data_IF_790872349037
#
_entry.id   IF_790872349037
#
_cell.length_a   1.000
_cell.length_b   1.000
_cell.length_c   1.000
_cell.angle_alpha   90.00
_cell.angle_beta   90.00
_cell.angle_gamma   90.00
#
_symmetry.space_group_name_H-M   'P 1'
#
loop_
_entity.id
_entity.type
_entity.pdbx_description
1 polymer ?
#
# COMPACT_ATOMS: atom_id res chain seq x y z
N UNK A 1 8.38 -68.14 5.70
CA UNK A 1 7.95 -68.77 4.45
C UNK A 1 7.56 -68.19 3.40
N UNK A 2 9.01 -67.82 2.30
CA UNK A 2 8.82 -67.02 1.20
C UNK A 2 7.82 -66.65 0.56
N UNK A 3 7.43 -66.11 -0.40
CA UNK A 3 7.56 -65.97 -2.01
C UNK A 3 6.96 -64.27 -1.65
N UNK A 4 7.99 -63.48 -2.85
CA UNK A 4 8.42 -63.45 -3.83
C UNK A 4 7.76 -62.15 -4.63
N UNK A 5 7.64 -61.56 -4.86
CA UNK A 5 7.96 -60.40 -6.16
C UNK A 5 7.58 -60.34 -7.23
N UNK A 6 6.83 -59.83 -7.60
CA UNK A 6 6.45 -59.09 -9.56
C UNK A 6 6.55 -57.82 -9.36
N UNK A 7 8.22 -57.05 -10.15
CA UNK A 7 8.42 -56.32 -10.89
C UNK A 7 7.90 -56.29 -12.17
N UNK A 8 7.26 -55.26 -13.00
CA UNK A 8 6.49 -54.87 -14.02
C UNK A 8 7.21 -53.71 -14.08
N UNK A 9 8.00 -53.23 -15.03
CA UNK A 9 8.53 -52.08 -15.52
C UNK A 9 8.19 -51.97 -17.11
N UNK A 10 7.44 -50.63 -17.50
CA UNK A 10 6.63 -50.94 -18.51
C UNK A 10 7.80 -49.33 -18.87
N UNK A 11 8.37 -49.36 -20.07
CA UNK A 11 9.38 -48.85 -20.59
C UNK A 11 8.46 -48.39 -21.97
N UNK A 12 7.89 -47.10 -21.98
CA UNK A 12 7.69 -46.25 -23.19
C UNK A 12 9.11 -46.02 -24.21
N UNK A 13 9.26 -46.25 -25.01
CA UNK A 13 9.95 -45.70 -25.87
C UNK A 13 9.03 -44.83 -26.63
N UNK A 14 9.26 -43.29 -27.23
CA UNK A 14 8.93 -42.42 -27.97
C UNK A 14 9.67 -42.44 -28.78
N UNK A 15 9.24 -42.87 -30.31
CA UNK A 15 10.23 -43.01 -31.65
C UNK A 15 10.03 -41.51 -32.02
N UNK A 16 10.92 -40.70 -32.46
CA UNK A 16 10.84 -39.30 -33.03
C UNK A 16 11.02 -39.73 -34.78
N UNK A 17 10.25 -39.33 -35.49
CA UNK A 17 9.79 -39.49 -37.21
C UNK A 17 10.77 -38.14 -37.45
N UNK A 18 11.62 -38.38 -38.60
CA UNK A 18 11.86 -36.72 -39.08
C UNK A 18 11.14 -36.73 -40.14
N UNK A 19 10.61 -35.92 -40.75
CA UNK A 19 10.50 -35.75 -41.95
C UNK A 19 11.18 -34.58 -42.26
N UNK A 20 11.91 -34.67 -43.29
CA UNK A 20 12.14 -33.97 -43.99
C UNK A 20 11.44 -32.97 -44.51
N UNK A 21 11.33 -31.56 -44.43
CA UNK A 21 10.68 -30.83 -45.36
C UNK A 21 12.25 -29.91 -46.50
N UNK A 22 11.16 -30.03 -47.84
CA UNK A 22 12.24 -29.38 -48.63
C UNK A 22 12.21 -27.96 -48.73
N UNK A 23 13.28 -27.36 -48.67
CA UNK A 23 13.81 -26.05 -49.03
C UNK A 23 13.88 -25.88 -50.24
N UNK A 24 12.64 -25.33 -51.01
CA UNK A 24 13.31 -24.62 -52.15
C UNK A 24 13.71 -23.17 -52.58
N UNK A 25 15.28 -23.25 -53.41
CA UNK A 25 15.83 -22.12 -53.00
C UNK A 25 15.30 -21.07 -54.35
N UNK A 26 14.51 -19.95 -54.03
CA UNK A 26 14.65 -18.74 -55.04
C UNK A 26 15.31 -17.93 -55.14
N UNK A 27 16.65 -17.74 -55.66
CA UNK A 27 17.37 -17.06 -56.02
C UNK A 27 16.53 -15.49 -56.06
N UNK A 28 16.71 -14.05 -55.84
CA UNK A 28 16.56 -13.20 -56.92
C UNK A 28 17.39 -12.16 -56.02
N UNK A 29 18.13 -11.85 -56.79
CA UNK A 29 19.76 -10.72 -57.20
C UNK A 29 19.55 -9.21 -56.12
N UNK A 30 19.98 -8.91 -55.62
CA UNK A 30 21.14 -8.01 -54.96
C UNK A 30 20.12 -6.56 -54.79
N UNK A 31 20.08 -5.81 -53.63
CA UNK A 31 20.43 -4.33 -53.41
C UNK A 31 21.19 -4.23 -52.01
N UNK A 32 22.22 -4.50 -52.23
CA UNK A 32 22.72 -3.79 -50.88
C UNK A 32 22.08 -2.27 -50.59
N UNK A 33 21.31 -2.13 -49.46
CA UNK A 33 20.97 -1.00 -48.66
C UNK A 33 21.93 -1.34 -47.18
N UNK A 34 22.83 -0.64 -46.60
CA UNK A 34 23.61 -0.82 -45.86
C UNK A 34 22.79 0.09 -45.04
N UNK A 35 22.15 -0.64 -43.67
CA UNK A 35 20.53 -0.32 -43.22
C UNK A 35 22.28 -0.22 -41.60
N UNK A 36 22.01 0.97 -41.13
CA UNK A 36 23.01 1.45 -40.11
C UNK A 36 21.67 0.59 -39.00
N UNK A 37 22.51 -0.61 -38.12
CA UNK A 37 21.12 -0.96 -37.40
C UNK A 37 22.17 -0.13 -35.85
N UNK A 38 21.61 0.95 -35.13
CA UNK A 38 21.79 1.56 -34.30
C UNK A 38 20.55 2.08 -33.93
N UNK A 39 19.18 1.74 -34.14
CA UNK A 39 18.47 1.98 -33.76
C UNK A 39 17.64 1.34 -32.40
N UNK A 40 18.20 1.94 -31.13
CA UNK A 40 17.69 1.17 -29.44
C UNK A 40 16.25 1.37 -29.53
N UNK A 41 15.68 0.51 -29.91
CA UNK A 41 14.52 -0.01 -29.32
C UNK A 41 14.06 0.77 -27.89
N UNK A 42 14.12 2.19 -27.98
CA UNK A 42 13.44 2.49 -26.76
C UNK A 42 11.97 2.25 -26.29
N UNK A 43 11.77 1.09 -25.67
CA UNK A 43 10.38 0.94 -25.15
C UNK A 43 9.59 1.69 -24.32
N UNK A 44 8.89 2.61 -25.23
CA UNK A 44 7.93 3.72 -24.83
C UNK A 44 7.46 2.70 -23.97
N UNK A 45 7.66 3.39 -21.98
CA UNK A 45 7.18 2.78 -21.42
C UNK A 45 5.94 3.71 -21.13
N UNK A 46 4.75 3.12 -21.09
CA UNK A 46 3.31 3.81 -20.58
C UNK A 46 3.52 4.73 -20.11
N UNK A 47 2.75 5.55 -20.90
CA UNK A 47 2.76 6.86 -20.26
C UNK A 47 1.22 7.63 -19.46
N UNK A 48 1.19 7.85 -18.57
CA UNK A 48 -0.25 7.91 -17.59
C UNK A 48 -1.59 8.60 -18.75
N UNK A 49 -2.50 8.19 -18.82
CA UNK A 49 -3.54 8.47 -19.99
C UNK A 49 -4.10 10.01 -19.39
N UNK A 50 -4.29 10.83 -20.08
CA UNK A 50 -4.89 12.08 -20.78
C UNK A 50 -5.81 12.21 -19.37
N UNK A 51 -6.59 11.54 -19.48
CA UNK A 51 -7.87 11.84 -18.17
C UNK A 51 -7.19 12.10 -16.73
N UNK A 52 -6.30 10.71 -16.54
CA UNK A 52 -5.86 10.93 -15.23
C UNK A 52 -4.97 11.44 -15.28
N UNK A 53 -4.09 11.49 -15.93
CA UNK A 53 -3.14 13.34 -15.91
C UNK A 53 -3.95 14.47 -15.37
N UNK A 54 -4.79 14.82 -15.91
CA UNK A 54 -6.09 16.27 -15.72
C UNK A 54 -6.14 16.00 -14.28
N UNK A 55 -6.73 15.10 -13.89
CA UNK A 55 -7.51 14.48 -12.58
C UNK A 55 -6.02 14.74 -11.28
N UNK A 56 -4.91 14.38 -11.70
CA UNK A 56 -3.51 14.19 -10.83
C UNK A 56 -3.47 15.87 -11.04
N UNK A 57 -3.12 16.70 -11.70
CA UNK A 57 -2.90 17.98 -11.70
C UNK A 57 -3.83 18.32 -10.77
N UNK A 58 -5.13 18.46 -11.18
CA UNK A 58 -6.04 19.25 -10.60
C UNK A 58 -5.58 18.82 -8.94
N UNK A 59 -5.87 17.79 -8.35
CA UNK A 59 -5.74 17.25 -7.20
C UNK A 59 -4.43 17.72 -6.74
N UNK A 60 -2.97 18.00 -6.82
CA UNK A 60 -2.19 17.96 -6.61
C UNK A 60 -2.04 19.76 -6.88
N UNK A 61 -2.64 20.09 -7.31
CA UNK A 61 -2.99 21.55 -7.51
C UNK A 61 -3.97 22.14 -5.84
N UNK A 62 -4.79 21.38 -5.81
CA UNK A 62 -5.04 21.48 -4.20
C UNK A 62 -4.92 21.27 -3.36
N UNK A 63 -3.71 20.86 -3.03
CA UNK A 63 -3.67 19.83 -2.31
C UNK A 63 -1.91 20.31 -1.56
N UNK A 64 -1.23 20.93 -3.00
CA UNK A 64 0.59 21.69 -2.66
C UNK A 64 0.30 23.26 -3.46
N UNK A 65 -0.41 23.90 -4.16
CA UNK A 65 -0.52 24.77 -5.07
C UNK A 65 -0.14 24.88 -6.22
N UNK A 66 -0.28 25.87 -7.38
CA UNK A 66 -0.21 25.85 -8.26
C UNK A 66 1.47 25.71 -8.88
N UNK A 67 2.02 26.06 -8.12
CA UNK A 67 3.17 26.34 -8.41
C UNK A 67 4.68 25.08 -8.22
N UNK A 68 3.88 24.29 -7.87
CA UNK A 68 4.38 22.97 -7.43
C UNK A 68 3.77 21.53 -7.87
N UNK A 69 2.58 22.06 -9.01
CA UNK A 69 1.88 21.15 -9.72
C UNK A 69 2.68 20.51 -10.14
N UNK A 70 3.68 20.74 -11.17
CA UNK A 70 4.18 20.24 -12.52
C UNK A 70 5.63 19.53 -11.87
N UNK A 71 6.09 19.78 -10.76
CA UNK A 71 7.17 19.58 -10.24
C UNK A 71 6.67 18.22 -9.70
N UNK A 72 5.27 17.89 -8.78
CA UNK A 72 5.68 16.62 -8.18
C UNK A 72 4.38 15.76 -9.34
N UNK A 73 3.76 16.40 -10.02
CA UNK A 73 3.23 15.58 -11.50
C UNK A 73 4.73 14.93 -11.99
N UNK A 74 5.39 15.41 -12.25
CA UNK A 74 6.67 14.79 -13.11
C UNK A 74 7.02 13.37 -12.26
N UNK A 75 7.02 13.96 -10.87
CA UNK A 75 7.61 12.91 -9.81
C UNK A 75 6.93 11.79 -9.80
N UNK A 76 5.43 11.88 -10.00
CA UNK A 76 4.21 11.08 -9.86
C UNK A 76 4.37 9.53 -11.29
N UNK A 77 4.92 10.74 -12.33
CA UNK A 77 4.59 10.00 -13.51
C UNK A 77 5.80 8.69 -13.66
N UNK A 78 6.94 9.61 -13.31
CA UNK A 78 8.01 8.60 -13.09
C UNK A 78 8.05 7.04 -11.83
N UNK A 79 6.98 7.45 -11.20
CA UNK A 79 6.71 6.45 -10.11
C UNK A 79 5.70 5.25 -10.75
N UNK A 80 4.85 6.24 -11.35
CA UNK A 80 3.82 5.24 -12.07
C UNK A 80 4.51 4.19 -13.57
N UNK A 81 5.44 5.24 -13.92
CA UNK A 81 6.39 4.44 -14.63
C UNK A 81 6.89 3.10 -14.24
N UNK A 82 8.01 3.33 -13.15
CA UNK A 82 8.22 2.27 -12.63
C UNK A 82 7.31 1.40 -12.07
N UNK A 83 6.41 1.35 -11.46
CA UNK A 83 5.54 0.76 -10.99
C UNK A 83 5.05 -0.42 -12.12
N UNK A 84 4.51 0.09 -13.55
CA UNK A 84 4.18 -0.66 -14.21
C UNK A 84 4.92 -1.52 -15.06
N UNK A 85 6.34 -1.12 -15.08
CA UNK A 85 7.40 -1.87 -15.53
C UNK A 85 7.96 -3.24 -14.40
N UNK A 86 7.31 -2.91 -13.55
CA UNK A 86 7.99 -4.12 -12.61
C UNK A 86 6.69 -4.78 -12.18
N UNK A 87 5.83 -4.47 -12.77
CA UNK A 87 4.40 -5.46 -12.15
C UNK A 87 4.31 -6.46 -13.27
N UNK A 88 4.12 -7.78 -12.45
CA UNK A 88 4.14 -8.70 -12.50
C UNK A 88 2.97 -8.93 -13.70
N UNK A 89 3.49 -10.09 -14.75
CA UNK A 89 2.26 -10.43 -16.21
C UNK A 89 1.47 -11.15 -15.72
N UNK A 90 0.95 -11.74 -14.82
CA UNK A 90 -0.25 -12.38 -14.25
C UNK A 90 -1.10 -11.23 -13.45
N UNK A 91 -0.83 -10.51 -12.98
CA UNK A 91 -1.66 -9.38 -12.56
C UNK A 91 -1.85 -8.07 -13.77
N UNK A 92 -1.43 -8.02 -14.95
CA UNK A 92 -1.41 -7.51 -16.25
C UNK A 92 -2.17 -8.15 -16.74
N UNK A 93 -2.49 -9.39 -17.25
CA UNK A 93 -3.41 -10.33 -17.61
C UNK A 93 -4.89 -9.88 -17.16
N UNK A 94 -4.65 -9.94 -15.34
CA UNK A 94 -6.04 -9.51 -14.49
C UNK A 94 -6.84 -8.27 -15.05
N UNK A 95 -5.52 -7.23 -15.35
CA UNK A 95 -5.68 -5.85 -15.75
C UNK A 95 -6.64 -5.63 -16.95
N UNK A 96 -6.60 -6.65 -18.22
CA UNK A 96 -7.23 -6.45 -18.85
C UNK A 96 -8.37 -7.12 -18.95
N UNK A 97 -9.01 -8.20 -18.04
CA UNK A 97 -10.17 -9.18 -17.90
C UNK A 97 -11.02 -8.55 -17.42
N UNK A 98 -10.52 -7.70 -16.35
CA UNK A 98 -11.32 -7.53 -14.84
C UNK A 98 -12.33 -6.42 -15.52
N UNK A 99 -13.58 -6.75 -15.14
CA UNK A 99 -14.82 -5.72 -15.19
C UNK A 99 -14.78 -4.42 -14.00
N UNK A 100 -15.02 -3.38 -14.38
CA UNK A 100 -15.21 -2.18 -13.68
C UNK A 100 -15.76 -1.85 -12.41
N UNK A 101 -16.79 -2.91 -12.48
CA UNK A 101 -17.61 -2.83 -11.08
C UNK A 101 -17.35 -4.66 -10.16
N UNK A 102 -16.49 -5.12 -10.77
CA UNK A 102 -16.51 -6.73 -10.13
C UNK A 102 -16.61 -6.81 -8.99
N UNK A 103 -16.21 -5.65 -7.91
CA UNK A 103 -15.89 -5.90 -6.27
C UNK A 103 -17.27 -5.92 -6.02
N UNK A 104 -18.16 -5.46 -6.65
CA UNK A 104 -19.68 -5.27 -6.36
C UNK A 104 -20.34 -6.57 -5.83
N UNK A 105 -19.82 -7.51 -6.36
CA UNK A 105 -20.98 -9.07 -5.96
C UNK A 105 -19.31 -9.93 -5.22
N UNK A 106 -18.73 -9.22 -4.44
CA UNK A 106 -18.17 -9.87 -4.07
C UNK A 106 -18.30 -10.22 -2.16
N UNK A 107 -18.32 -11.74 -2.25
CA UNK A 107 -18.24 -12.23 -0.77
C UNK A 107 -17.31 -12.20 0.01
N UNK A 108 -16.62 -11.61 1.20
CA UNK A 108 -15.94 -10.87 2.13
C UNK A 108 -15.60 -11.56 3.18
N UNK A 109 -14.33 -12.02 3.07
CA UNK A 109 -14.29 -13.17 4.74
C UNK A 109 -13.09 -12.07 5.13
N UNK A 110 -12.70 -11.73 6.71
CA UNK A 110 -12.12 -11.14 7.39
C UNK A 110 -11.32 -11.89 8.50
N UNK A 111 -9.92 -11.67 8.41
CA UNK A 111 -9.59 -12.63 9.39
C UNK A 111 -8.10 -11.96 9.98
N UNK A 112 -7.33 -12.28 11.15
CA UNK A 112 -5.90 -12.36 11.21
C UNK A 112 -5.10 -13.16 11.39
N UNK A 113 -4.21 -13.33 9.98
CA UNK A 113 -3.27 -15.19 9.78
C UNK A 113 -3.20 -15.33 11.24
N UNK A 114 -2.57 -14.98 12.09
CA UNK A 114 -1.95 -16.02 13.14
C UNK A 114 -3.15 -15.77 14.56
N UNK A 115 -4.36 -15.84 14.00
CA UNK A 115 -5.50 -16.74 14.59
C UNK A 115 -6.51 -17.31 13.46
N UNK A 116 -6.01 -17.45 11.87
CA UNK A 116 -6.64 -18.17 11.35
C UNK A 116 -6.60 -19.56 10.89
N UNK A 117 -7.39 -20.78 11.34
CA UNK A 117 -6.94 -21.97 11.38
C UNK A 117 -6.78 -22.37 12.62
N UNK A 118 -6.38 -24.07 12.45
CA UNK A 118 -6.08 -24.09 13.96
C UNK A 118 -4.51 -23.83 14.25
N UNK A 119 -4.65 -23.46 15.62
CA UNK A 119 -3.74 -23.18 16.16
C UNK A 119 -2.81 -24.52 17.11
N UNK A 120 -2.01 -24.49 17.01
CA UNK A 120 -1.05 -26.49 17.39
C UNK A 120 -0.20 -25.68 18.59
N UNK A 121 -0.22 -26.26 19.65
CA UNK A 121 0.42 -25.63 20.85
C UNK A 121 0.94 -24.36 21.19
N UNK A 122 -0.16 -23.51 21.03
CA UNK A 122 -0.45 -22.36 20.84
C UNK A 122 0.59 -21.31 20.19
N UNK A 123 1.21 -21.74 19.15
CA UNK A 123 1.98 -21.51 18.38
C UNK A 123 1.20 -20.67 17.11
N UNK A 124 1.89 -18.82 16.77
CA UNK A 124 0.93 -18.51 15.70
C UNK A 124 1.01 -18.79 15.00
N UNK A 125 -0.28 -19.11 13.54
CA UNK A 125 -0.42 -19.35 12.21
C UNK A 125 0.33 -18.27 11.47
N UNK A 126 0.84 -18.62 10.37
CA UNK A 126 1.67 -18.10 9.15
C UNK A 126 0.83 -17.84 7.71
N UNK A 127 1.51 -17.47 7.17
CA UNK A 127 0.16 -17.38 5.77
C UNK A 127 0.64 -18.80 4.92
N UNK A 128 1.28 -19.45 5.17
CA UNK A 128 1.61 -20.97 5.15
C UNK A 128 0.48 -21.97 5.32
N UNK A 129 0.04 -21.68 6.51
CA UNK A 129 -0.96 -22.00 7.41
C UNK A 129 -2.42 -21.64 7.06
N UNK A 130 -2.76 -20.63 6.55
CA UNK A 130 -3.66 -19.97 6.08
C UNK A 130 -3.92 -20.30 4.70
N UNK A 131 -2.57 -20.55 3.80
CA UNK A 131 -2.97 -21.60 2.87
C UNK A 131 -4.00 -22.77 2.85
N UNK A 132 -3.86 -23.51 4.01
CA UNK A 132 -4.54 -24.78 3.99
C UNK A 132 -6.06 -24.50 4.14
N UNK A 133 -6.66 -23.28 4.57
CA UNK A 133 -7.59 -22.83 4.54
C UNK A 133 -8.49 -22.14 3.62
N UNK A 134 -7.79 -22.12 2.50
CA UNK A 134 -8.58 -21.73 1.01
C UNK A 134 -9.10 -22.72 0.35
N UNK A 135 -9.33 -23.96 0.46
CA UNK A 135 -10.30 -24.74 0.37
C UNK A 135 -11.75 -24.59 0.81
N UNK A 136 -11.14 -24.91 2.30
CA UNK A 136 -12.74 -23.98 3.35
C UNK A 136 -13.62 -23.06 3.10
N UNK A 137 -12.51 -21.79 2.75
CA UNK A 137 -13.00 -20.53 1.89
C UNK A 137 -13.71 -20.60 1.05
N UNK A 138 -13.24 -21.62 0.19
CA UNK A 138 -14.05 -21.71 -1.47
C UNK A 138 -15.67 -22.46 -1.40
N UNK A 139 -15.34 -23.42 -0.44
CA UNK A 139 -16.71 -24.24 -0.17
C UNK A 139 -17.47 -23.17 1.00
N UNK A 140 -17.13 -22.27 1.49
CA UNK A 140 -18.44 -21.33 2.15
C UNK A 140 -18.82 -20.17 1.05
N UNK A 141 -18.35 -20.17 -0.08
CA UNK A 141 -18.32 -18.97 -1.15
C UNK A 141 -18.16 -18.00 -0.80
N UNK A 142 -16.57 -17.84 -0.26
CA UNK A 142 -15.98 -16.67 -0.41
C UNK A 142 -15.50 -16.23 -1.59
N UNK A 143 -15.46 -15.01 -1.80
CA UNK A 143 -14.59 -14.48 -3.50
C UNK A 143 -13.33 -13.79 -2.80
N UNK A 144 -13.48 -12.93 -1.76
CA UNK A 144 -12.26 -12.19 -1.64
C UNK A 144 -11.70 -11.91 0.35
N UNK A 145 -10.64 -12.22 0.15
CA UNK A 145 -10.01 -12.97 1.73
C UNK A 145 -9.94 -11.55 1.56
N UNK A 146 -10.01 -10.64 2.93
CA UNK A 146 -9.63 -9.64 3.58
C UNK A 146 -8.98 -9.64 5.00
N UNK A 147 -7.38 -9.69 4.62
CA UNK A 147 -6.20 -9.83 5.48
C UNK A 147 -6.11 -8.77 6.62
N UNK A 148 -6.38 -8.62 8.10
CA UNK A 148 -6.39 -7.78 8.52
C UNK A 148 -4.46 -7.09 9.00
N UNK A 149 -4.25 -5.96 9.87
CA UNK A 149 -2.94 -5.59 9.21
C UNK A 149 -2.04 -6.12 9.45
N UNK A 150 -0.84 -6.74 8.40
CA UNK A 150 0.29 -7.68 8.45
C UNK A 150 1.27 -6.97 8.09
N UNK A 151 1.10 -5.51 8.05
CA UNK A 151 2.60 -5.08 7.27
C UNK A 151 3.13 -5.28 8.64
N UNK A 152 4.73 -4.99 8.67
CA UNK A 152 5.64 -5.09 9.42
C UNK A 152 5.41 -3.46 10.51
N UNK A 153 4.94 -4.03 11.99
CA UNK A 153 4.63 -3.36 13.41
C UNK A 153 4.77 -3.96 14.10
N UNK A 154 4.97 -3.22 15.52
CA UNK A 154 4.99 -4.02 16.75
C UNK A 154 3.47 -4.48 17.51
N UNK A 155 3.01 -4.08 17.11
CA UNK A 155 0.99 -4.65 17.38
C UNK A 155 1.01 -4.22 18.61
N UNK A 156 1.63 -3.01 18.83
CA UNK A 156 0.80 -2.12 20.22
C UNK A 156 -0.64 -1.24 19.44
N UNK A 157 -1.23 -1.91 18.52
CA UNK A 157 -2.49 -1.00 18.14
C UNK A 157 -2.72 -2.41 17.07
N UNK A 158 -2.68 -3.49 17.56
CA UNK A 158 -3.59 -4.90 16.35
C UNK A 158 -2.78 -4.56 15.02
N UNK A 159 -1.34 -3.96 14.75
CA UNK A 159 -1.12 -3.81 13.39
C UNK A 159 -1.05 -2.91 12.59
N UNK A 160 -1.89 -1.71 13.21
CA UNK A 160 -2.17 -0.30 12.70
C UNK A 160 -1.38 0.80 12.88
N UNK A 161 -0.43 0.29 14.06
CA UNK A 161 0.83 0.89 14.38
C UNK A 161 1.94 0.74 13.21
N UNK A 162 1.91 0.80 12.19
CA UNK A 162 2.77 0.49 10.86
C UNK A 162 4.10 1.03 11.32
N UNK A 163 5.62 -0.21 11.37
CA UNK A 163 6.50 0.58 11.32
C UNK A 163 7.53 0.27 9.95
N UNK A 164 6.82 -0.21 9.13
CA UNK A 164 7.59 -0.22 7.80
C UNK A 164 6.51 -0.75 6.74
N UNK A 165 5.81 0.22 6.11
CA UNK A 165 4.19 -0.13 5.38
C UNK A 165 4.64 -1.03 3.98
N UNK A 166 5.86 -0.89 3.49
CA UNK A 166 6.69 -2.08 2.19
C UNK A 166 7.54 -2.98 2.60
N UNK A 167 6.72 -3.69 3.98
CA UNK A 167 7.09 -5.04 4.42
C UNK A 167 6.29 -5.64 5.26
N UNK A 168 6.39 -7.34 5.32
CA UNK A 168 5.25 -8.21 5.77
C UNK A 168 6.05 -8.75 7.50
N UNK A 169 5.21 -8.47 8.35
CA UNK A 169 5.47 -9.14 9.69
C UNK A 169 6.50 -10.46 9.47
N UNK A 170 7.67 -10.70 9.85
CA UNK A 170 8.46 -11.87 9.88
C UNK A 170 7.57 -12.51 10.44
N UNK A 171 6.98 -12.61 11.97
CA UNK A 171 6.42 -13.75 12.24
C UNK A 171 5.11 -14.42 11.68
N UNK A 172 4.72 -13.92 10.54
CA UNK A 172 3.36 -14.32 9.61
C UNK A 172 4.35 -14.80 8.16
N UNK A 173 5.41 -15.04 8.57
CA UNK A 173 6.19 -15.48 7.52
C UNK A 173 6.80 -14.54 6.31
N UNK A 174 6.27 -13.52 6.75
CA UNK A 174 7.40 -12.64 5.74
C UNK A 174 6.38 -12.44 4.21
N UNK A 175 7.21 -11.60 3.54
CA UNK A 175 7.06 -11.06 1.99
C UNK A 175 7.06 -12.79 1.13
N UNK A 176 7.86 -14.22 1.37
CA UNK A 176 8.31 -14.95 1.14
C UNK A 176 6.58 -15.46 1.05
N UNK A 177 6.76 -15.80 2.17
CA UNK A 177 4.81 -16.98 2.48
C UNK A 177 3.78 -15.86 2.21
N UNK A 178 3.70 -14.93 2.06
CA UNK A 178 2.64 -13.81 1.51
C UNK A 178 2.53 -13.87 -0.29
N UNK A 179 4.08 -13.82 -0.63
CA UNK A 179 3.33 -14.17 -2.52
C UNK A 179 2.96 -15.46 -2.67
N UNK A 180 3.75 -16.61 -1.74
CA UNK A 180 3.09 -18.10 -2.04
C UNK A 180 1.66 -18.06 -2.02
N UNK A 181 1.09 -17.30 -0.66
CA UNK A 181 -0.60 -17.49 -0.20
C UNK A 181 -1.13 -16.75 -1.36
N UNK A 182 -0.78 -15.46 -2.12
CA UNK A 182 -1.65 -14.46 -2.98
C UNK A 182 -1.48 -15.33 -4.08
N UNK A 183 -0.59 -16.08 -4.42
CA UNK A 183 -0.30 -16.59 -5.76
C UNK A 183 -1.58 -17.78 -5.97
N UNK A 184 -1.44 -18.90 -4.99
CA UNK A 184 -2.30 -20.08 -4.50
C UNK A 184 -3.52 -19.45 -4.54
N UNK A 185 -4.31 -18.25 -3.77
CA UNK A 185 -5.11 -17.95 -3.55
C UNK A 185 -5.78 -17.49 -4.63
N UNK A 186 -5.19 -16.56 -5.69
CA UNK A 186 -5.47 -16.05 -7.06
C UNK A 186 -5.65 -17.15 -7.88
N UNK A 187 -5.09 -18.28 -8.23
CA UNK A 187 -5.04 -19.37 -8.88
C UNK A 187 -6.24 -19.84 -8.18
N UNK A 188 -7.21 -20.20 -7.02
CA UNK A 188 -8.29 -20.77 -6.72
C UNK A 188 -9.19 -19.37 -6.97
N UNK A 189 -9.18 -18.26 -7.57
CA UNK A 189 -10.23 -17.18 -7.53
C UNK A 189 -10.67 -16.13 -6.72
N UNK A 190 -9.56 -16.04 -5.76
CA UNK A 190 -9.50 -15.02 -4.89
C UNK A 190 -9.17 -14.08 -4.79
N UNK A 191 -9.84 -12.73 -4.77
CA UNK A 191 -9.25 -11.72 -4.50
C UNK A 191 -8.69 -11.41 -3.40
N UNK A 192 -7.65 -10.26 -3.17
CA UNK A 192 -7.30 -9.91 -1.50
C UNK A 192 -7.64 -8.43 -1.62
N UNK A 193 -8.14 -8.56 -0.31
CA UNK A 193 -8.28 -7.04 0.73
C UNK A 193 -7.27 -6.65 1.29
N UNK A 194 -6.62 -5.61 1.70
CA UNK A 194 -6.05 -5.45 2.78
C UNK A 194 -6.24 -3.80 3.04
N UNK A 195 -5.62 -3.81 4.89
CA UNK A 195 -5.51 -2.15 5.10
C UNK A 195 -4.63 -1.51 4.37
N UNK A 196 -4.48 -0.32 4.46
CA UNK A 196 -3.60 0.58 3.74
C UNK A 196 -3.68 1.80 4.66
N UNK A 197 -2.46 1.86 5.97
CA UNK A 197 -2.46 2.88 6.76
C UNK A 197 -1.43 3.92 6.64
N UNK A 198 -1.85 4.97 6.04
CA UNK A 198 -1.59 6.26 5.87
C UNK A 198 -1.93 8.07 6.24
N UNK A 199 -2.08 7.48 7.76
CA UNK A 199 -2.61 8.65 8.10
C UNK A 199 -1.60 9.17 8.94
N UNK A 200 -0.67 8.17 10.03
CA UNK A 200 0.08 8.00 10.92
C UNK A 200 1.44 6.22 10.42
N UNK A 201 2.66 6.57 11.00
CA UNK A 201 3.33 6.01 11.27
C UNK A 201 3.72 5.52 12.71
N UNK A 202 4.21 4.47 13.24
CA UNK A 202 4.63 3.82 14.42
C UNK A 202 5.66 5.02 14.83
N UNK A 203 5.76 5.17 16.21
CA UNK A 203 7.46 5.90 16.58
C UNK A 203 8.47 4.54 16.48
N UNK A 204 8.68 3.20 15.91
CA UNK A 204 9.12 2.68 15.34
C UNK A 204 9.99 2.64 14.15
N UNK A 205 8.82 3.56 13.31
CA UNK A 205 8.84 4.16 12.00
C UNK A 205 10.77 4.66 11.76
N UNK A 206 11.57 4.29 10.84
CA UNK A 206 12.67 4.55 9.89
C UNK A 206 12.95 5.93 9.87
N UNK A 207 11.74 7.06 9.48
CA UNK A 207 12.00 8.32 9.65
C UNK A 207 11.87 9.00 10.74
N UNK A 208 11.06 8.62 11.74
CA UNK A 208 11.17 9.06 13.12
C UNK A 208 12.27 8.70 13.86
N UNK A 209 13.17 7.35 13.84
CA UNK A 209 14.24 7.19 14.30
C UNK A 209 15.55 7.81 14.29
N UNK A 210 15.65 8.16 12.91
CA UNK A 210 16.42 9.23 12.22
C UNK A 210 15.79 10.84 12.63
N UNK A 211 14.67 11.43 13.02
CA UNK A 211 14.79 12.25 13.38
C UNK A 211 15.36 12.80 15.04
N UNK A 212 15.23 11.23 15.45
CA UNK A 212 15.59 11.09 16.63
C UNK A 212 17.27 11.10 16.99
N UNK A 213 17.90 10.86 15.97
CA UNK A 213 19.51 10.90 15.85
C UNK A 213 19.84 12.14 15.40
N UNK A 214 18.60 13.00 14.92
CA UNK A 214 19.17 14.27 14.69
C UNK A 214 19.06 14.98 13.13
N UNK A 215 18.05 13.86 12.46
CA UNK A 215 17.83 14.10 10.86
C UNK A 215 16.34 14.98 10.67
N UNK A 216 16.64 16.49 11.48
CA UNK A 216 15.82 17.20 11.30
C UNK A 216 14.62 17.48 9.66
N UNK A 217 14.88 16.51 8.22
CA UNK A 217 14.30 16.20 7.18
C UNK A 217 13.52 15.91 7.30
N UNK A 218 13.96 14.54 8.54
CA UNK A 218 12.73 13.30 8.46
C UNK A 218 11.72 13.84 9.69
N UNK A 219 11.94 14.75 10.39
CA UNK A 219 11.42 15.33 11.13
C UNK A 219 9.84 15.88 10.77
N UNK A 220 10.31 16.46 9.56
CA UNK A 220 9.15 17.31 8.76
C UNK A 220 8.70 16.25 7.79
N UNK A 221 8.61 15.22 7.71
CA UNK A 221 7.46 13.90 7.67
C UNK A 221 6.54 13.71 8.20
N UNK A 222 6.73 14.42 9.70
CA UNK A 222 5.64 14.53 10.64
C UNK A 222 4.80 15.64 11.03
N UNK A 223 3.65 15.84 11.22
CA UNK A 223 2.72 16.88 11.76
C UNK A 223 3.84 17.23 12.92
N UNK A 224 4.49 18.55 13.17
CA UNK A 224 5.42 18.75 14.38
C UNK A 224 5.46 20.15 14.45
N UNK A 225 5.64 20.86 16.16
CA UNK A 225 5.60 22.05 16.34
C UNK A 225 7.03 22.53 16.79
N UNK A 226 6.93 23.56 16.96
CA UNK A 226 8.16 23.68 17.75
C UNK A 226 7.83 24.46 19.18
N UNK A 227 6.76 24.96 19.26
CA UNK A 227 6.20 24.92 20.88
C UNK A 227 5.12 23.95 21.17
N UNK A 228 4.78 23.93 22.17
CA UNK A 228 2.89 23.57 22.71
C UNK A 228 2.56 24.52 22.70
N UNK A 229 0.84 24.30 21.20
CA UNK A 229 0.06 25.18 21.86
C UNK A 229 -0.88 25.45 22.49
N UNK A 230 -0.78 26.70 23.09
CA UNK A 230 -1.99 26.61 24.44
C UNK A 230 -3.29 26.05 24.45
N UNK A 231 -3.87 25.45 24.95
CA UNK A 231 -4.65 24.44 25.17
C UNK A 231 -5.55 24.45 25.96
N UNK A 232 -7.49 23.98 26.29
CA UNK A 232 -8.22 23.58 27.30
C UNK A 232 -8.55 22.64 26.95
N UNK A 233 -9.07 21.47 27.35
CA UNK A 233 -9.24 20.43 27.47
C UNK A 233 -10.89 20.25 28.28
N UNK A 234 -11.84 19.87 27.94
CA UNK A 234 -13.46 20.17 28.10
C UNK A 234 -13.94 18.83 27.51
N UNK A 235 -15.06 18.96 28.24
CA UNK A 235 -16.51 17.33 27.34
C UNK A 235 -17.08 18.37 26.76
N UNK A 236 -17.42 17.67 25.66
CA UNK A 236 -18.65 18.44 24.81
C UNK A 236 -19.80 17.33 24.88
N UNK A 237 -20.89 17.87 25.04
CA UNK A 237 -21.88 16.45 25.36
C UNK A 237 -22.56 15.83 23.40
N UNK A 238 -21.92 16.41 22.46
CA UNK A 238 -21.85 15.17 21.36
C UNK A 238 -20.54 15.33 20.64
N UNK A 239 -19.36 15.36 21.45
CA UNK A 239 -18.32 15.23 20.61
C UNK A 239 -17.24 14.06 21.86
N UNK A 240 -17.92 14.15 22.81
CA UNK A 240 -16.81 13.42 23.64
C UNK A 240 -15.78 14.69 24.59
N UNK A 241 -14.43 14.41 24.60
CA UNK A 241 -13.68 14.86 24.89
C UNK A 241 -12.88 15.71 23.59
N UNK A 242 -12.94 16.98 24.10
CA UNK A 242 -12.52 18.11 22.86
C UNK A 242 -11.21 19.20 23.53
N UNK A 243 -10.33 19.01 23.00
CA UNK A 243 -9.27 20.04 22.80
C UNK A 243 -9.33 21.39 21.94
N UNK A 244 -9.18 22.35 22.65
CA UNK A 244 -9.30 23.44 21.94
C UNK A 244 -8.18 24.25 22.09
N UNK A 245 -6.85 24.03 20.89
CA UNK A 245 -5.99 24.84 20.87
C UNK A 245 -5.61 26.28 20.01
N UNK A 246 -5.51 27.23 20.66
CA UNK A 246 -4.77 28.15 20.08
C UNK A 246 -3.55 28.83 19.10
N UNK A 247 -4.15 28.06 17.87
CA UNK A 247 -2.89 28.17 17.03
C UNK A 247 -2.27 29.16 16.67
N UNK A 248 -1.24 29.17 15.88
CA UNK A 248 0.06 30.30 15.56
C UNK A 248 0.02 31.32 15.27
N UNK A 249 -1.17 31.34 13.91
CA UNK A 249 -1.86 31.85 13.59
C UNK A 249 -3.65 32.76 14.20
N UNK A 250 -3.34 32.95 15.36
CA UNK A 250 -4.56 33.44 16.26
C UNK A 250 -5.78 32.57 15.95
N UNK A 251 -6.19 31.72 15.31
CA UNK A 251 -7.43 30.81 15.44
C UNK A 251 -7.27 29.72 16.29
N UNK A 252 -9.12 29.31 16.59
CA UNK A 252 -8.92 28.22 17.84
C UNK A 252 -9.29 27.05 16.71
N UNK A 253 -8.30 25.86 16.99
CA UNK A 253 -8.58 24.90 16.76
C UNK A 253 -9.51 23.96 17.62
N UNK A 254 -10.82 23.08 16.98
CA UNK A 254 -11.35 22.53 18.05
C UNK A 254 -11.45 20.59 17.88
N UNK A 255 -10.18 20.34 18.17
CA UNK A 255 -9.98 19.09 18.10
C UNK A 255 -10.59 17.81 19.11
N UNK A 256 -11.19 16.62 18.54
CA UNK A 256 -12.18 15.54 19.35
C UNK A 256 -10.64 14.85 19.85
N UNK A 257 -10.63 14.93 21.06
CA UNK A 257 -9.74 13.20 21.47
C UNK A 257 -10.21 11.66 21.58
N UNK A 258 -9.69 11.01 20.87
CA UNK A 258 -10.38 9.64 20.63
C UNK A 258 -9.87 8.89 21.90
N UNK A 259 -8.70 9.01 22.26
CA UNK A 259 -8.11 8.27 23.68
C UNK A 259 -8.19 9.03 25.10
N UNK A 260 -8.97 9.70 25.31
CA UNK A 260 -8.68 10.97 26.69
C UNK A 260 -8.13 10.15 27.80
N UNK A 261 -8.70 8.59 27.94
CA UNK A 261 -7.95 8.01 29.19
C UNK A 261 -6.54 7.71 29.02
N UNK A 262 -5.77 7.78 27.76
CA UNK A 262 -4.26 7.38 27.43
C UNK A 262 -3.70 8.61 27.68
N UNK A 263 -4.31 9.73 26.61
CA UNK A 263 -3.67 11.05 26.23
C UNK A 263 -4.14 12.25 26.94
N UNK A 264 -3.47 13.13 27.48
CA UNK A 264 -3.81 14.77 27.53
C UNK A 264 -3.87 15.18 26.42
N UNK A 265 -3.40 15.02 25.12
CA UNK A 265 -3.76 15.86 24.08
C UNK A 265 -3.00 15.18 22.85
N UNK A 266 -3.29 16.14 21.51
CA UNK A 266 -2.30 15.43 20.44
C UNK A 266 -1.30 15.65 20.39
N UNK A 267 -0.48 15.85 21.24
CA UNK A 267 0.94 16.12 20.70
C UNK A 267 2.02 15.56 21.72
N UNK A 268 2.75 14.63 21.19
CA UNK A 268 3.95 14.18 22.11
C UNK A 268 5.36 15.06 22.03
N UNK A 269 5.92 15.14 23.35
CA UNK A 269 7.09 15.93 23.75
C UNK A 269 7.92 14.63 23.25
N UNK A 270 8.90 15.39 21.96
CA UNK A 270 10.33 14.76 21.78
C UNK A 270 11.26 15.95 22.11
N UNK A 271 12.37 15.65 22.42
CA UNK A 271 13.79 16.39 22.41
C UNK A 271 15.16 16.47 21.60
N UNK A 272 15.25 16.71 20.76
CA UNK A 272 16.29 16.29 19.47
C UNK A 272 17.79 17.58 19.67
N UNK A 273 18.64 17.16 20.04
CA UNK A 273 19.74 17.83 20.15
C UNK A 273 19.86 19.23 20.96
N UNK A 274 18.75 18.64 22.33
CA UNK A 274 18.93 19.87 22.87
C UNK A 274 17.39 20.62 22.91
N UNK A 275 17.11 20.86 21.80
CA UNK A 275 15.78 21.54 21.57
C UNK A 275 14.48 20.29 21.57
N UNK A 276 13.08 21.17 22.25
CA UNK A 276 11.74 20.32 22.04
C UNK A 276 11.38 20.59 20.79
N UNK A 277 10.70 19.52 20.59
CA UNK A 277 9.49 19.51 19.61
C UNK A 277 8.11 18.87 20.16
N UNK A 278 6.95 19.38 19.46
CA UNK A 278 5.72 18.49 19.68
C UNK A 278 5.51 17.43 18.42
N UNK A 279 5.50 16.31 18.08
CA UNK A 279 5.01 15.84 17.26
C UNK A 279 2.94 15.35 17.45
N UNK A 280 2.39 15.59 16.67
CA UNK A 280 0.90 15.56 16.39
C UNK A 280 0.54 13.93 16.35
N UNK A 281 -0.50 13.50 17.23
CA UNK A 281 -0.88 11.82 16.95
C UNK A 281 -2.10 12.14 17.09
N UNK A 282 -3.17 11.41 16.11
CA UNK A 282 -4.73 11.68 16.43
C UNK A 282 -4.92 10.45 17.42
N UNK A 283 -4.57 9.42 17.60
CA UNK A 283 -4.50 8.02 18.09
C UNK A 283 -3.76 7.90 19.38
N UNK A 284 -3.10 6.78 19.17
CA UNK A 284 -1.97 6.83 20.22
C UNK A 284 -0.51 7.58 20.41
N UNK A 285 -0.08 8.22 21.35
CA UNK A 285 1.27 8.61 21.36
C UNK A 285 2.09 8.39 20.85
N UNK A 286 2.11 6.85 20.15
CA UNK A 286 3.00 6.11 19.48
C UNK A 286 3.07 6.01 17.90
N UNK A 287 1.85 5.94 17.36
CA UNK A 287 1.38 6.71 16.15
C UNK A 287 1.20 8.09 15.41
N UNK A 288 2.35 8.34 14.80
CA UNK A 288 2.72 10.08 14.46
C UNK A 288 1.98 9.75 13.60
N UNK A 289 1.44 11.33 13.13
CA UNK A 289 0.66 11.17 12.07
C UNK A 289 1.64 12.24 11.11
N UNK A 290 1.25 11.43 9.90
CA UNK A 290 2.38 12.09 8.93
C UNK A 290 1.62 13.41 7.93
N UNK A 291 2.69 14.39 7.75
CA UNK A 291 2.26 15.49 7.05
C UNK A 291 2.32 15.30 5.39
N UNK A 292 0.94 15.50 5.17
CA UNK A 292 0.25 15.41 3.94
C UNK A 292 0.53 16.63 3.20
N UNK A 293 1.02 17.87 3.58
CA UNK A 293 1.90 19.41 3.83
C UNK A 293 3.33 18.70 2.43
N UNK A 294 3.78 17.57 2.75
CA UNK A 294 5.42 17.08 2.47
C UNK A 294 5.20 16.68 1.19
N UNK A 295 5.24 17.04 0.29
CA UNK A 295 5.56 15.77 -1.24
C UNK A 295 6.49 14.64 -0.56
N UNK A 296 7.53 14.88 -0.22
CA UNK A 296 8.34 13.60 0.11
C UNK A 296 7.79 12.74 0.54
N UNK A 297 6.29 13.03 1.33
CA UNK A 297 5.50 12.10 2.18
C UNK A 297 4.81 11.42 1.33
N UNK A 298 3.94 12.18 0.18
CA UNK A 298 3.00 11.64 -0.89
C UNK A 298 3.67 10.76 -2.30
N UNK A 299 5.36 10.91 -2.04
CA UNK A 299 6.16 9.95 -2.93
C UNK A 299 6.22 8.67 -1.91
N UNK A 300 6.83 8.97 -0.93
CA UNK A 300 6.79 7.42 0.11
C UNK A 300 5.21 6.83 0.05
N UNK A 301 3.86 7.24 0.36
CA UNK A 301 2.97 6.83 -0.28
C UNK A 301 2.79 6.47 -0.99
N UNK A 302 2.93 6.61 -2.67
CA UNK A 302 2.70 6.14 -3.67
C UNK A 302 3.65 5.04 -3.68
N UNK A 303 4.54 4.80 -3.72
CA UNK A 303 5.22 3.57 -3.69
C UNK A 303 5.19 2.57 -2.61
N UNK A 304 4.75 2.96 -1.54
CA UNK A 304 3.68 1.78 -0.55
C UNK A 304 2.49 0.93 -1.46
N UNK A 305 1.92 1.89 -2.21
CA UNK A 305 0.66 1.62 -2.98
C UNK A 305 0.89 0.68 -4.08
N UNK A 306 2.10 1.58 -4.86
CA UNK A 306 3.19 0.29 -6.06
C UNK A 306 3.30 -1.12 -5.34
N UNK A 307 4.11 -1.10 -4.00
CA UNK A 307 4.60 -2.38 -3.45
C UNK A 307 3.70 -3.46 -3.30
N UNK A 308 2.04 -2.87 -2.88
CA UNK A 308 1.03 -3.26 -2.15
C UNK A 308 0.57 -4.07 -3.62
N UNK A 309 0.19 -3.46 -4.48
CA UNK A 309 -0.34 -3.36 -6.02
C UNK A 309 0.05 -4.61 -6.55
N UNK A 310 1.61 -4.28 -6.63
CA UNK A 310 2.37 -5.42 -7.44
C UNK A 310 2.94 -6.52 -6.90
N UNK A 311 2.23 -6.78 -5.34
CA UNK A 311 2.36 -7.83 -4.12
C UNK A 311 1.03 -8.71 -4.55
N UNK A 312 0.00 -7.73 -5.64
CA UNK A 312 -1.27 -8.36 -6.06
C UNK A 312 -2.29 -7.98 -4.71
N UNK A 313 -2.20 -7.31 -4.35
CA UNK A 313 -3.82 -6.53 -3.60
C UNK A 313 -4.68 -5.49 -4.75
N UNK A 314 -6.19 -6.21 -4.40
CA UNK A 314 -7.15 -5.72 -5.31
C UNK A 314 -7.94 -4.96 -4.53
N UNK A 315 -8.24 -4.73 -3.45
CA UNK A 315 -8.91 -4.19 -2.85
C UNK A 315 -7.95 -3.35 -1.72
N UNK A 316 -7.97 -2.03 -1.50
CA UNK A 316 -7.21 -1.24 -0.51
C UNK A 316 -8.25 -0.65 0.81
N UNK A 317 -7.93 -0.89 1.58
CA UNK A 317 -8.99 -0.44 2.74
C UNK A 317 -7.82 0.30 3.40
N UNK A 318 -8.84 1.86 3.07
CA UNK A 318 -7.75 2.97 3.58
C UNK A 318 -7.99 3.58 4.92
N UNK A 319 -7.24 3.14 5.74
CA UNK A 319 -7.58 3.51 7.09
C UNK A 319 -7.29 5.13 7.26
N UNK A 320 -8.33 5.19 8.91
CA UNK A 320 -8.14 6.68 9.15
C UNK A 320 -8.39 7.93 8.15
N UNK A 321 -9.09 7.66 7.25
CA UNK A 321 -9.43 8.67 6.04
C UNK A 321 -9.49 9.77 6.54
N UNK A 322 -10.46 10.07 7.44
CA UNK A 322 -11.23 11.17 7.83
C UNK A 322 -10.25 12.68 8.90
N UNK A 323 -8.92 11.56 8.80
CA UNK A 323 -7.82 12.65 9.91
C UNK A 323 -6.38 12.70 8.84
N UNK A 324 -6.55 12.70 7.63
CA UNK A 324 -5.11 12.75 6.92
C UNK A 324 -4.59 14.45 6.78
N UNK A 325 -5.55 15.16 6.76
CA UNK A 325 -5.12 16.67 6.85
C UNK A 325 -5.61 17.27 8.14
N UNK A 326 -4.61 17.95 8.55
CA UNK A 326 -5.18 18.78 9.34
C UNK A 326 -4.65 20.49 9.12
N UNK A 327 -5.66 21.34 9.31
CA UNK A 327 -5.73 22.68 9.30
C UNK A 327 -5.89 23.48 10.13
N UNK A 328 -5.26 24.41 10.55
CA UNK A 328 -5.37 25.14 11.85
C UNK A 328 -6.82 26.10 11.49
N UNK A 329 -7.28 26.17 12.68
CA UNK A 329 -9.05 26.84 12.86
C UNK A 329 -9.54 25.45 13.02
N UNK A 330 -9.37 24.62 12.58
CA UNK A 330 -10.56 23.70 12.08
C UNK A 330 -10.47 22.23 12.98
N UNK A 331 -11.54 21.72 12.82
CA UNK A 331 -11.33 20.19 13.58
C UNK A 331 -10.40 19.19 13.23
N UNK A 332 -9.87 19.08 12.04
CA UNK A 332 -8.91 17.97 11.56
C UNK A 332 -9.66 17.27 11.31
N UNK A 333 -10.88 17.19 10.89
CA UNK A 333 -11.62 15.86 10.44
C UNK A 333 -12.11 16.16 9.50
N UNK A 334 -12.35 15.36 8.12
CA UNK A 334 -13.32 15.56 6.80
C UNK A 334 -12.92 16.50 6.34
N UNK A 335 -11.74 17.02 5.98
CA UNK A 335 -11.78 18.38 5.89
C UNK A 335 -11.50 18.45 4.13
N UNK A 336 -11.81 19.39 3.01
CA UNK A 336 -11.62 19.50 1.67
C UNK A 336 -10.44 18.59 0.93
N UNK A 337 -9.23 19.56 1.70
CA UNK A 337 -7.85 18.43 1.57
C UNK A 337 -7.62 17.04 1.30
N UNK A 338 -8.72 16.54 2.39
CA UNK A 338 -8.51 14.56 2.77
C UNK A 338 -9.33 14.32 1.56
N UNK A 339 -10.43 15.20 1.24
CA UNK A 339 -10.75 14.42 -0.25
C UNK A 339 -9.83 14.18 -1.47
N UNK A 340 -9.00 15.64 -1.43
CA UNK A 340 -8.14 15.80 -2.71
C UNK A 340 -7.09 14.73 -2.59
N UNK A 341 -6.79 14.32 -1.73
CA UNK A 341 -5.36 13.16 -1.30
C UNK A 341 -6.28 12.14 -1.61
N UNK A 342 -7.49 11.52 -1.05
CA UNK A 342 -8.21 10.17 -1.19
C UNK A 342 -8.50 10.06 -3.08
N UNK A 343 -8.41 11.11 -3.53
CA UNK A 343 -9.04 11.17 -4.85
C UNK A 343 -7.59 10.65 -5.70
N UNK A 344 -6.59 11.86 -5.41
CA UNK A 344 -5.53 11.39 -6.18
C UNK A 344 -4.75 10.37 -5.64
N UNK A 345 -5.09 9.79 -4.52
CA UNK A 345 -4.51 8.15 -4.63
C UNK A 345 -5.43 7.19 -5.31
N UNK A 346 -6.36 7.21 -5.18
CA UNK A 346 -7.33 6.21 -6.25
C UNK A 346 -7.02 6.49 -7.48
N UNK A 347 -7.11 8.00 -8.07
CA UNK A 347 -6.60 8.19 -9.20
C UNK A 347 -5.14 7.54 -10.07
N UNK A 348 -4.24 7.56 -9.20
CA UNK A 348 -3.19 7.04 -9.65
C UNK A 348 -3.06 5.83 -9.41
N UNK A 349 -3.58 4.72 -8.42
CA UNK A 349 -3.63 3.63 -8.40
C UNK A 349 -4.66 2.63 -9.41
N UNK A 350 -5.45 3.59 -10.02
CA UNK A 350 -6.21 2.89 -11.15
C UNK A 350 -5.32 3.21 -12.30
N UNK A 351 -4.03 3.89 -12.88
CA UNK A 351 -3.44 4.30 -13.53
C UNK A 351 -2.13 3.01 -13.39
N UNK A 352 -1.85 2.46 -12.19
CA UNK A 352 -0.85 1.82 -12.20
C UNK A 352 -1.44 0.05 -11.88
N UNK A 353 -2.54 0.04 -11.30
CA UNK A 353 -2.94 -0.97 -11.56
C UNK A 353 -4.99 -0.86 -12.03
N UNK A 354 -5.28 -0.91 -13.11
CA UNK A 354 -6.73 -0.78 -13.09
C UNK A 354 -7.59 -1.37 -12.39
N UNK A 355 -6.99 -3.27 -12.41
CA UNK A 355 -8.23 -3.82 -11.70
C UNK A 355 -8.00 -3.68 -10.12
N UNK A 356 -7.31 -2.71 -9.88
CA UNK A 356 -8.01 -2.73 -8.00
C UNK A 356 -8.74 -1.29 -7.88
N UNK A 357 -9.22 -1.36 -6.71
CA UNK A 357 -9.78 -0.45 -5.90
C UNK A 357 -9.62 0.04 -4.82
N UNK A 358 -10.10 1.18 -4.35
CA UNK A 358 -9.79 2.01 -3.05
C UNK A 358 -11.26 2.45 -2.47
#
# INVERSE_FOLDING_TARGET
>A
MKKQICLILALFLIIFSTDKVNAQIINTNSKKNTINSNTSIEQVLPTISKKQEKELKTNITKIYGSDKTNEIYTKIEELATKAKSERPEDLINDDKTRTSDWYKDEIIYMFYVDQFGTIIDGKKNTFKDSIKMLDYLKDLGVTTIYILPFADSPMDDAGFDVKNPQNIRADLGGSNEFKEFATIARNKGFKIKADLVLNHFSDQHEWFQDALKGDLKKLNYFIVKDKMPEYKKYNDKKLGTVIEYKEDNGKISKRRLIFPEITENHYRKVTIKGKDYYIYHTFYPFQLDINWENPEVLYYCLETINYWANMGIDIFRMDAIPYCSKQEGTNGENLSKTHYIIKLLSTYLQEISPRSVM
#
